data_IF_631337902273
#
_entry.id   IF_631337902273
#
_cell.length_a   1.000
_cell.length_b   1.000
_cell.length_c   1.000
_cell.angle_alpha   90.00
_cell.angle_beta   90.00
_cell.angle_gamma   90.00
#
_symmetry.space_group_name_H-M   'P 1'
#
loop_
_entity.id
_entity.type
_entity.pdbx_description
1 polymer ?
#
# COMPACT_ATOMS: atom_id res chain seq x y z
N UNK A 1 2.80 27.98 -3.29
CA UNK A 1 3.78 28.31 -2.37
C UNK A 1 4.54 26.75 -3.00
N UNK A 2 6.24 27.11 -3.74
CA UNK A 2 6.66 26.01 -4.22
C UNK A 2 7.28 25.41 -2.66
N UNK A 3 7.13 23.73 -3.11
CA UNK A 3 7.58 22.68 -2.16
C UNK A 3 9.52 23.03 -2.51
N UNK A 4 10.38 23.58 -1.47
CA UNK A 4 11.65 22.92 -1.70
C UNK A 4 12.18 21.64 -1.08
N UNK A 5 11.76 21.08 -1.23
CA UNK A 5 12.16 19.65 -0.90
C UNK A 5 12.56 18.62 -1.63
N UNK A 6 13.65 18.54 -2.37
CA UNK A 6 13.94 17.80 -3.03
C UNK A 6 14.99 16.89 -1.81
N UNK A 7 14.01 15.98 -1.31
CA UNK A 7 14.75 15.21 -0.39
C UNK A 7 15.27 13.36 -1.22
N UNK A 8 16.37 12.76 -0.91
CA UNK A 8 17.07 11.52 -1.63
C UNK A 8 15.64 10.61 -1.74
N UNK A 9 14.64 10.67 -0.61
CA UNK A 9 13.82 9.77 -0.41
C UNK A 9 12.27 10.14 -1.00
N UNK A 10 12.52 11.29 -2.13
CA UNK A 10 10.90 12.09 -2.07
C UNK A 10 10.31 11.10 -3.61
N UNK A 11 9.36 10.10 -3.12
CA UNK A 11 8.97 9.38 -4.11
C UNK A 11 8.22 10.12 -5.53
N UNK A 12 8.32 9.63 -6.98
CA UNK A 12 7.68 10.31 -7.75
C UNK A 12 6.87 9.59 -9.14
N UNK A 13 6.68 8.60 -8.27
CA UNK A 13 5.67 7.43 -8.69
C UNK A 13 4.67 6.48 -7.52
N UNK A 14 4.00 6.04 -7.96
CA UNK A 14 3.26 5.10 -6.79
C UNK A 14 2.22 3.88 -7.58
N UNK A 15 2.04 3.37 -7.18
CA UNK A 15 1.33 2.18 -7.71
C UNK A 15 0.62 1.67 -6.57
N UNK A 16 -0.65 1.07 -6.61
CA UNK A 16 -1.45 0.54 -5.36
C UNK A 16 -1.67 -1.57 -6.54
N UNK A 17 -1.44 -2.39 -5.47
CA UNK A 17 -1.61 -3.71 -6.05
C UNK A 17 -2.28 -4.52 -4.65
N UNK A 18 -2.45 -5.55 -4.86
CA UNK A 18 -2.78 -6.28 -3.60
C UNK A 18 -2.74 -7.76 -4.39
N UNK A 19 -2.62 -8.81 -3.03
CA UNK A 19 -2.29 -10.06 -3.12
C UNK A 19 -2.89 -10.91 -1.80
N UNK A 20 -3.98 -11.81 -1.77
CA UNK A 20 -4.19 -12.90 -1.18
C UNK A 20 -3.92 -14.32 -0.95
N UNK A 21 -3.74 -14.94 -0.01
CA UNK A 21 -3.22 -16.42 -0.33
C UNK A 21 -3.31 -16.80 0.71
N UNK A 22 -3.59 -18.64 0.79
CA UNK A 22 -3.31 -18.92 1.92
C UNK A 22 -2.22 -20.01 2.60
N UNK A 23 -2.05 -20.22 3.05
CA UNK A 23 -0.58 -21.44 3.77
C UNK A 23 -1.21 -22.78 4.69
N UNK A 24 -0.86 -24.10 4.38
CA UNK A 24 -0.86 -24.89 5.27
C UNK A 24 0.44 -25.16 6.26
N UNK A 25 1.35 -24.28 5.68
CA UNK A 25 2.86 -24.70 6.37
C UNK A 25 2.67 -23.29 7.48
N UNK A 26 2.28 -21.43 7.38
CA UNK A 26 2.31 -20.98 8.66
C UNK A 26 1.86 -19.50 7.56
N UNK A 27 1.65 -18.46 8.72
CA UNK A 27 1.40 -17.35 8.13
C UNK A 27 2.12 -16.50 7.46
N UNK A 28 3.47 -16.45 7.54
CA UNK A 28 5.16 -16.26 6.66
C UNK A 28 4.66 -16.64 5.46
N UNK A 29 4.41 -17.99 5.01
CA UNK A 29 4.41 -18.41 3.57
C UNK A 29 2.88 -18.13 3.20
N UNK A 30 2.03 -17.69 3.89
CA UNK A 30 0.64 -17.10 3.20
C UNK A 30 1.25 -15.46 2.59
N UNK A 31 1.47 -14.89 3.80
CA UNK A 31 2.33 -13.85 3.32
C UNK A 31 3.21 -13.21 2.33
N UNK A 32 3.91 -14.37 2.15
CA UNK A 32 5.10 -14.31 0.74
C UNK A 32 4.29 -14.40 -0.61
N UNK A 33 3.23 -15.87 -0.45
CA UNK A 33 2.48 -16.08 -1.77
C UNK A 33 1.35 -14.79 -1.56
N UNK A 34 1.09 -14.15 -0.81
CA UNK A 34 0.45 -12.63 -1.00
C UNK A 34 1.20 -11.72 -1.63
N UNK A 35 2.77 -11.80 -1.57
CA UNK A 35 3.35 -10.72 -1.98
C UNK A 35 3.45 -11.10 -3.45
N UNK A 36 3.40 -11.88 -3.71
CA UNK A 36 4.04 -12.94 -5.23
C UNK A 36 2.49 -12.35 -6.43
N UNK A 37 1.58 -12.93 -5.45
CA UNK A 37 0.63 -12.30 -6.29
C UNK A 37 -0.05 -10.86 -6.40
N UNK A 38 0.73 -10.18 -5.42
CA UNK A 38 0.61 -8.67 -5.57
C UNK A 38 1.96 -8.16 -6.46
N UNK A 39 3.18 -9.27 -7.14
CA UNK A 39 3.80 -8.54 -7.81
C UNK A 39 5.39 -7.81 -7.84
N UNK A 40 4.94 -7.79 -5.81
CA UNK A 40 6.30 -7.31 -4.78
C UNK A 40 7.04 -7.97 -4.17
N UNK A 41 7.09 -9.42 -4.28
CA UNK A 41 7.48 -10.40 -3.36
C UNK A 41 9.00 -9.89 -3.65
N UNK A 42 9.77 -9.44 -4.73
CA UNK A 42 10.93 -9.31 -4.60
C UNK A 42 11.31 -8.14 -3.99
N UNK A 43 10.86 -7.55 -3.54
CA UNK A 43 11.03 -6.00 -2.81
C UNK A 43 11.36 -5.57 -1.32
N UNK A 44 12.31 -5.28 -0.68
CA UNK A 44 12.54 -4.99 0.56
C UNK A 44 11.68 -4.08 1.26
N UNK A 45 10.68 -4.28 1.77
CA UNK A 45 9.80 -3.32 1.93
C UNK A 45 9.78 -2.51 3.44
N UNK A 46 9.30 -1.24 3.03
CA UNK A 46 9.70 -0.50 4.47
C UNK A 46 8.47 0.53 4.53
N UNK A 47 7.81 0.16 5.64
CA UNK A 47 6.69 0.98 6.20
C UNK A 47 6.53 2.35 6.58
N UNK A 48 6.00 3.04 5.57
CA UNK A 48 5.68 4.47 6.02
C UNK A 48 4.17 4.79 5.89
N UNK A 49 4.09 5.68 6.73
CA UNK A 49 2.85 6.44 6.87
C UNK A 49 2.37 7.61 5.54
N UNK A 50 1.13 7.37 6.02
CA UNK A 50 -0.06 7.64 4.63
C UNK A 50 -0.11 9.12 3.87
N UNK A 51 1.35 9.40 3.26
CA UNK A 51 1.63 10.36 2.70
C UNK A 51 1.94 9.86 1.53
N UNK A 52 1.14 10.88 0.14
CA UNK A 52 1.94 10.65 -1.41
C UNK A 52 2.22 11.95 -1.70
N UNK A 53 3.51 12.12 -2.30
CA UNK A 53 4.08 13.42 -2.44
C UNK A 53 3.38 14.04 -3.42
N UNK A 54 3.19 15.57 -3.27
CA UNK A 54 2.11 16.22 -4.06
C UNK A 54 2.19 16.11 -5.68
N UNK A 55 3.24 15.82 -6.23
CA UNK A 55 3.63 15.50 -7.49
C UNK A 55 3.90 13.61 -7.97
N UNK A 56 3.49 13.04 -6.82
CA UNK A 56 3.50 11.64 -7.44
C UNK A 56 2.50 10.93 -8.02
N UNK A 57 2.93 10.82 -9.34
CA UNK A 57 2.21 10.38 -10.69
C UNK A 57 1.50 8.73 -9.94
N UNK A 58 0.45 8.54 -10.40
CA UNK A 58 0.34 7.14 -10.11
C UNK A 58 0.40 6.16 -11.52
N UNK A 59 1.00 5.21 -11.39
CA UNK A 59 1.13 4.27 -12.60
C UNK A 59 0.40 2.91 -12.28
N UNK A 60 0.64 2.33 -13.29
CA UNK A 60 0.48 1.01 -13.43
C UNK A 60 1.83 0.16 -12.51
N UNK A 61 1.10 -1.15 -11.83
CA UNK A 61 2.29 -1.96 -11.34
C UNK A 61 3.86 -1.85 -12.24
N UNK A 62 5.03 -1.50 -12.01
CA UNK A 62 6.40 -1.28 -12.29
C UNK A 62 7.15 -2.81 -11.98
N UNK A 63 7.93 -3.34 -12.98
CA UNK A 63 8.89 -4.28 -12.81
C UNK A 63 9.86 -3.80 -11.56
N UNK A 64 10.31 -4.05 -10.51
CA UNK A 64 10.84 -3.16 -9.31
C UNK A 64 12.35 -4.65 -9.89
N UNK A 65 13.41 -3.70 -9.40
CA UNK A 65 14.48 -4.84 -9.56
C UNK A 65 14.44 -5.02 -8.23
N UNK A 66 14.81 -6.85 -8.40
CA UNK A 66 14.87 -7.54 -7.16
C UNK A 66 15.91 -6.86 -5.55
N UNK A 67 15.67 -6.90 -4.72
CA UNK A 67 16.41 -6.49 -3.36
C UNK A 67 16.39 -4.91 -3.32
N UNK A 68 15.68 -4.47 -4.15
CA UNK A 68 15.44 -2.64 -4.29
C UNK A 68 14.29 -2.51 -2.76
N UNK A 69 14.73 -1.41 -2.09
CA UNK A 69 14.25 -0.93 -0.79
C UNK A 69 12.96 -0.26 -1.06
N UNK A 70 11.77 -0.82 -1.19
CA UNK A 70 10.70 -0.15 -1.72
C UNK A 70 9.55 0.46 -0.41
N UNK A 71 9.38 1.78 0.16
CA UNK A 71 8.43 2.09 0.51
C UNK A 71 7.21 1.95 0.51
N UNK A 72 5.89 1.52 1.33
CA UNK A 72 4.93 1.40 1.13
C UNK A 72 3.99 1.61 2.45
N UNK A 73 2.92 2.30 2.13
CA UNK A 73 1.57 1.99 2.90
C UNK A 73 0.79 0.73 2.69
N UNK A 74 0.42 0.21 4.35
CA UNK A 74 0.25 -1.42 4.13
C UNK A 74 -0.90 -1.62 4.57
N UNK A 75 -1.92 -1.89 3.96
CA UNK A 75 -3.25 -2.63 4.96
C UNK A 75 -2.48 -4.31 4.33
N UNK A 76 -2.59 -5.05 5.74
CA UNK A 76 -2.85 -6.22 5.79
C UNK A 76 -3.61 -6.70 6.52
N UNK A 77 -4.14 -8.48 6.65
CA UNK A 77 -4.62 -8.83 7.69
C UNK A 77 -4.67 -10.23 7.57
N UNK A 78 -4.23 -11.06 8.76
CA UNK A 78 -4.10 -12.68 9.09
C UNK A 78 -5.31 -13.36 9.49
N UNK A 79 -5.75 -14.83 9.05
CA UNK A 79 -6.64 -15.35 9.98
C UNK A 79 -6.26 -16.72 9.78
N UNK A 80 -7.46 -17.36 10.07
CA UNK A 80 -6.99 -18.90 11.00
C UNK A 80 -8.11 -19.11 9.58
N UNK A 81 -7.79 -20.21 9.62
CA UNK A 81 -8.64 -21.46 8.03
C UNK A 81 -10.27 -21.47 8.94
N UNK A 82 -11.18 -20.86 7.76
CA UNK A 82 -12.80 -20.72 7.69
C UNK A 82 -12.94 -19.14 8.10
N UNK A 83 -11.65 -18.83 8.41
CA UNK A 83 -12.61 -16.54 8.73
C UNK A 83 -12.15 -16.38 7.07
N UNK A 84 -13.06 -15.22 7.08
CA UNK A 84 -12.86 -13.99 6.19
C UNK A 84 -11.87 -12.92 6.81
N UNK A 85 -11.21 -12.16 5.92
CA UNK A 85 -10.49 -11.67 6.08
C UNK A 85 -10.36 -10.80 4.87
N UNK A 86 -9.61 -9.47 5.13
CA UNK A 86 -9.82 -8.10 4.48
C UNK A 86 -8.90 -7.22 4.92
N UNK A 87 -8.42 -6.58 3.53
CA UNK A 87 -7.36 -5.49 3.65
C UNK A 87 -7.68 -4.56 2.41
N UNK A 88 -7.29 -3.02 2.32
CA UNK A 88 -7.81 -2.08 1.69
C UNK A 88 -7.32 -1.19 1.77
N UNK A 89 -6.82 -0.48 0.99
CA UNK A 89 -6.15 0.72 1.21
C UNK A 89 -6.82 1.84 0.08
N UNK A 90 -7.10 3.07 0.41
CA UNK A 90 -7.51 4.37 -0.42
C UNK A 90 -6.77 5.01 -0.19
N UNK A 91 -7.01 6.24 -1.13
CA UNK A 91 -6.25 7.21 -1.38
C UNK A 91 -6.66 8.73 -2.20
N UNK A 92 -6.45 9.54 -1.93
CA UNK A 92 -6.88 10.94 -2.18
C UNK A 92 -5.64 12.06 -2.56
N UNK A 93 -6.08 13.14 -3.20
CA UNK A 93 -5.28 14.39 -3.44
C UNK A 93 -6.27 15.36 -2.58
N UNK A 94 -5.43 16.01 -1.44
CA UNK A 94 -6.12 16.91 -0.62
C UNK A 94 -5.29 18.32 -1.48
N UNK A 95 -6.36 19.28 -1.24
CA UNK A 95 -5.89 20.82 -1.48
C UNK A 95 -6.38 21.74 0.17
N UNK A 96 -4.94 21.94 0.75
CA UNK A 96 -5.41 22.90 1.76
C UNK A 96 -5.41 23.98 1.20
N UNK A 97 -6.17 25.15 2.30
CA UNK A 97 -6.52 26.42 2.14
C UNK A 97 -5.16 27.20 2.19
N UNK A 98 -4.05 26.62 2.43
CA UNK A 98 -2.50 27.40 1.75
C UNK A 98 -2.34 27.30 0.52
N UNK A 99 -3.38 26.76 -0.08
CA UNK A 99 -2.56 26.28 -1.97
C UNK A 99 -1.45 25.00 -1.82
N UNK A 100 -1.21 24.34 -0.64
CA UNK A 100 -0.71 23.57 -0.50
C UNK A 100 -1.14 22.29 -1.06
N UNK A 101 -1.11 21.20 -1.92
CA UNK A 101 -1.59 19.84 -1.97
C UNK A 101 -0.39 18.63 -2.12
N UNK A 102 -0.98 17.79 -1.19
CA UNK A 102 -0.80 16.23 -1.27
C UNK A 102 -1.68 15.10 -1.06
N UNK A 103 -1.20 13.96 -1.53
CA UNK A 103 -1.73 12.82 -1.33
C UNK A 103 -1.79 12.11 0.04
N UNK A 104 -3.20 12.21 0.68
CA UNK A 104 -3.03 10.86 1.78
C UNK A 104 -4.05 9.25 1.27
N UNK A 105 -3.38 8.79 1.80
CA UNK A 105 -3.64 7.53 1.93
C UNK A 105 -3.83 6.42 3.42
N UNK A 106 -5.34 6.40 3.18
CA UNK A 106 -6.36 5.46 4.34
C UNK A 106 -5.84 4.25 4.03
N UNK A 107 -5.99 2.77 5.21
CA UNK A 107 -5.63 1.75 5.46
C UNK A 107 -6.79 1.06 6.33
N UNK A 108 -7.69 0.04 5.77
CA UNK A 108 -8.62 -0.29 6.42
C UNK A 108 -8.26 -2.30 7.03
N UNK A 109 -8.56 -3.06 7.66
CA UNK A 109 -7.94 -3.99 7.73
C UNK A 109 -8.92 -4.72 8.66
N UNK A 110 -9.30 -6.16 8.67
CA UNK A 110 -10.22 -7.00 9.45
C UNK A 110 -10.69 -8.36 8.93
N UNK A 111 -11.36 -8.73 9.88
CA UNK A 111 -12.33 -10.12 9.54
C UNK A 111 -13.65 -9.06 9.16
N UNK A 112 -13.57 -8.58 7.34
CA UNK A 112 -14.33 -7.52 6.73
C UNK A 112 -14.73 -8.33 5.61
N UNK A 113 -15.76 -8.12 5.11
CA UNK A 113 -15.25 -8.15 3.59
C UNK A 113 -15.40 -6.86 2.51
N UNK A 114 -15.70 -7.12 1.49
CA UNK A 114 -14.97 -5.37 0.81
C UNK A 114 -15.95 -4.52 0.83
N UNK A 115 -17.22 -4.58 1.18
CA UNK A 115 -18.27 -3.94 1.46
C UNK A 115 -18.28 -2.74 3.16
N UNK A 116 -17.92 -3.58 3.85
CA UNK A 116 -17.51 -3.21 4.78
C UNK A 116 -16.09 -2.49 4.81
N UNK A 117 -15.10 -2.60 4.18
CA UNK A 117 -13.92 -1.70 4.14
C UNK A 117 -13.87 -0.45 3.36
N UNK A 118 -15.08 -0.82 2.25
CA UNK A 118 -15.08 0.92 1.47
C UNK A 118 -15.72 2.07 2.38
N UNK A 119 -16.64 1.56 3.36
CA UNK A 119 -16.89 2.13 4.18
C UNK A 119 -16.24 3.18 5.20
N UNK A 120 -15.17 2.53 5.46
CA UNK A 120 -13.61 2.71 6.26
C UNK A 120 -12.64 3.48 5.83
N UNK A 121 -12.41 3.08 4.72
CA UNK A 121 -11.85 4.33 3.48
C UNK A 121 -12.15 4.86 2.10
#
# INVERSE_FOLDING_TARGET
MVYPVQGFFLPKRFFVTSGSAVSSVSPLNAFDAALVKAGISQCNLVYVSSILPPDAEKVDLLEITPGTVTFCVMAKMDGNPGELVGAGIGWGMIEASNGSHYGIVAEAHGHKDEAALRKEI
#
